data_IF_734074554748
#
_entry.id   IF_734074554748
#
_cell.length_a   1.000
_cell.length_b   1.000
_cell.length_c   1.000
_cell.angle_alpha   90.00
_cell.angle_beta   90.00
_cell.angle_gamma   90.00
#
_symmetry.space_group_name_H-M   'P 1'
#
loop_
_entity.id
_entity.type
_entity.pdbx_description
1 polymer ?
#
# COMPACT_ATOMS: atom_id res chain seq x y z
N UNK A 1 -1.83 14.62 12.31
CA UNK A 1 -0.57 13.77 12.20
C UNK A 1 -0.51 13.03 13.74
N UNK A 2 -0.54 13.53 14.77
CA UNK A 2 -0.33 12.91 16.23
C UNK A 2 -1.40 12.09 16.59
N UNK A 3 -2.62 12.11 16.24
CA UNK A 3 -3.90 11.53 16.35
C UNK A 3 -3.78 10.48 15.39
N UNK A 4 -3.63 10.56 13.97
CA UNK A 4 -3.59 9.20 13.19
C UNK A 4 -2.57 8.23 13.77
N UNK A 5 -1.23 8.39 14.04
CA UNK A 5 -0.39 8.24 14.83
C UNK A 5 -0.56 7.12 15.85
N UNK A 6 -1.86 7.67 17.03
CA UNK A 6 -2.00 7.00 18.56
C UNK A 6 -3.40 5.52 17.57
N UNK A 7 -4.08 6.47 16.69
CA UNK A 7 -5.22 5.71 16.75
C UNK A 7 -4.33 3.87 15.53
N UNK A 8 -3.49 4.01 14.88
CA UNK A 8 -2.70 3.40 14.50
C UNK A 8 -2.17 2.25 15.58
N UNK A 9 -1.10 2.83 16.19
CA UNK A 9 -0.73 2.57 17.42
C UNK A 9 -1.77 1.62 18.63
N UNK A 10 -2.77 2.11 19.10
CA UNK A 10 -4.07 1.24 19.18
C UNK A 10 -4.74 0.26 18.30
N UNK A 11 -5.08 0.26 17.01
CA UNK A 11 -5.25 -0.48 16.25
C UNK A 11 -4.61 -1.88 16.73
N UNK A 12 -3.29 -2.00 16.18
CA UNK A 12 -2.10 -2.84 16.62
C UNK A 12 -1.98 -3.19 17.61
N UNK A 13 -2.11 -2.26 18.47
CA UNK A 13 -2.18 -3.23 19.91
C UNK A 13 -3.45 -4.11 20.33
N UNK A 14 -4.66 -3.54 19.89
CA UNK A 14 -5.76 -4.25 20.12
C UNK A 14 -5.81 -5.74 18.85
N UNK A 15 -5.11 -5.70 18.04
CA UNK A 15 -5.11 -6.75 17.06
C UNK A 15 -3.86 -7.65 17.84
N UNK A 16 -2.88 -7.70 18.10
CA UNK A 16 -2.24 -8.08 19.08
C UNK A 16 -2.79 -9.22 19.86
N UNK A 17 -3.64 -7.98 20.77
CA UNK A 17 -4.29 -8.82 22.22
C UNK A 17 -5.12 -9.60 21.46
N UNK A 18 -6.41 -9.39 20.38
CA UNK A 18 -6.68 -10.26 20.02
C UNK A 18 -6.35 -11.52 18.90
N UNK A 19 -5.38 -11.57 19.01
CA UNK A 19 -4.54 -12.72 17.96
C UNK A 19 -3.82 -13.36 19.03
N UNK A 20 -3.43 -13.23 20.47
CA UNK A 20 -3.14 -13.84 21.61
C UNK A 20 -4.20 -14.53 22.38
N UNK A 21 -5.39 -13.94 21.90
CA UNK A 21 -6.21 -14.50 22.82
C UNK A 21 -6.98 -15.70 22.10
N UNK A 22 -6.70 -15.66 20.63
CA UNK A 22 -7.72 -16.80 19.37
C UNK A 22 -6.30 -18.00 19.25
N UNK A 23 -5.06 -17.63 19.94
CA UNK A 23 -4.21 -19.05 19.62
C UNK A 23 -4.25 -20.15 20.50
N UNK A 24 -5.63 -20.18 21.07
CA UNK A 24 -6.36 -21.66 22.20
C UNK A 24 -7.27 -22.48 20.98
N UNK A 25 -8.38 -21.96 20.32
CA UNK A 25 -8.91 -22.81 19.33
C UNK A 25 -10.12 -21.59 18.45
N UNK A 26 -10.12 -22.73 17.00
CA UNK A 26 -10.50 -22.70 15.89
C UNK A 26 -9.81 -21.64 15.03
N UNK A 27 -9.00 -22.55 14.37
CA UNK A 27 -8.54 -22.31 12.72
C UNK A 27 -9.65 -22.18 11.75
N UNK A 28 -10.61 -22.01 11.26
CA UNK A 28 -11.43 -22.18 10.78
C UNK A 28 -13.02 -20.76 10.07
N UNK A 29 -13.21 -19.76 11.12
CA UNK A 29 -13.83 -18.96 11.59
C UNK A 29 -13.06 -17.43 10.74
N UNK A 30 -11.50 -17.80 11.20
CA UNK A 30 -10.62 -16.70 10.84
C UNK A 30 -10.55 -16.44 9.55
N UNK A 31 -10.34 -17.32 8.93
CA UNK A 31 -9.92 -17.59 7.32
C UNK A 31 -11.12 -16.95 6.43
N UNK A 32 -12.59 -16.81 7.05
CA UNK A 32 -13.57 -16.10 6.30
C UNK A 32 -13.72 -14.29 6.67
N UNK A 33 -13.55 -14.40 7.74
CA UNK A 33 -13.21 -12.73 8.57
C UNK A 33 -11.90 -12.13 7.84
N UNK A 34 -10.98 -12.90 7.71
CA UNK A 34 -9.41 -12.36 7.10
C UNK A 34 -9.85 -12.47 5.38
N UNK A 35 -10.45 -13.46 4.95
CA UNK A 35 -10.72 -12.98 3.49
C UNK A 35 -12.25 -11.73 3.07
N UNK A 36 -13.15 -11.85 4.20
CA UNK A 36 -14.13 -10.96 4.64
C UNK A 36 -13.68 -9.14 4.72
N UNK A 37 -12.50 -9.29 5.27
CA UNK A 37 -11.24 -8.17 5.72
C UNK A 37 -10.62 -7.51 4.55
N UNK A 38 -10.33 -8.71 3.44
CA UNK A 38 -8.93 -8.52 2.50
C UNK A 38 -9.92 -8.25 1.57
N UNK A 39 -11.19 -9.02 1.22
CA UNK A 39 -11.94 -7.90 0.38
C UNK A 39 -12.55 -7.08 0.40
N UNK A 40 -12.93 -6.68 1.81
CA UNK A 40 -13.40 -4.91 2.06
C UNK A 40 -12.44 -4.12 1.98
N UNK A 41 -11.20 -4.48 2.50
CA UNK A 41 -9.82 -3.91 2.02
C UNK A 41 -8.95 -4.11 0.48
N UNK A 42 -9.77 -5.01 0.29
CA UNK A 42 -9.16 -5.35 -1.41
C UNK A 42 -9.30 -4.48 -2.57
N UNK A 43 -11.10 -4.64 -2.04
CA UNK A 43 -11.99 -3.27 -3.16
C UNK A 43 -11.59 -2.30 -2.70
N UNK A 44 -10.33 -1.61 -1.82
CA UNK A 44 -9.72 -0.37 -1.20
C UNK A 44 -8.42 0.00 -2.44
N UNK A 45 -8.01 -1.54 -2.80
CA UNK A 45 -7.04 -1.74 -3.50
C UNK A 45 -7.20 -2.29 -4.83
N UNK A 46 -8.21 -2.74 -5.16
CA UNK A 46 -8.63 -3.32 -6.29
C UNK A 46 -9.78 -2.22 -7.26
N UNK A 47 -9.99 -1.01 -6.49
CA UNK A 47 -10.84 -0.21 -6.93
C UNK A 47 -9.44 0.48 -8.35
N UNK A 48 -10.00 -0.01 -9.49
CA UNK A 48 -10.47 1.16 -10.64
C UNK A 48 -9.20 1.86 -11.69
N UNK A 49 -8.98 1.15 -12.36
CA UNK A 49 -8.48 1.03 -13.84
C UNK A 49 -8.65 2.97 -14.46
N UNK A 50 -7.63 3.57 -13.70
CA UNK A 50 -7.64 5.21 -14.00
C UNK A 50 -6.31 5.48 -13.93
N UNK A 51 -5.36 5.23 -14.62
CA UNK A 51 -5.04 5.76 -15.64
C UNK A 51 -3.85 4.65 -16.36
N UNK A 52 -4.72 3.88 -17.49
CA UNK A 52 -3.54 3.65 -18.91
C UNK A 52 -3.13 5.14 -19.31
N UNK A 53 -2.41 5.10 -18.62
CA UNK A 53 -0.91 6.91 -19.40
C UNK A 53 -0.04 6.90 -19.51
N UNK A 54 0.40 5.33 -20.44
CA UNK A 54 1.14 5.00 -21.27
C UNK A 54 1.96 3.34 -21.45
N UNK A 55 1.65 2.75 -22.56
CA UNK A 55 1.61 1.35 -22.09
C UNK A 55 3.18 0.74 -21.71
N UNK A 56 3.98 1.72 -21.78
CA UNK A 56 5.33 1.63 -20.52
C UNK A 56 5.65 2.39 -19.82
N UNK A 57 4.49 2.71 -19.04
CA UNK A 57 4.73 3.42 -17.54
C UNK A 57 5.16 2.34 -16.35
N UNK A 58 6.44 2.92 -15.51
CA UNK A 58 6.82 2.10 -14.78
C UNK A 58 6.13 1.60 -13.35
N UNK A 59 5.97 0.55 -12.80
CA UNK A 59 5.52 0.37 -11.49
C UNK A 59 6.37 1.35 -10.32
N UNK A 60 6.01 1.02 -9.34
CA UNK A 60 6.73 1.42 -7.62
C UNK A 60 7.76 0.38 -7.67
N UNK A 61 8.77 1.14 -7.60
CA UNK A 61 10.22 0.86 -7.55
C UNK A 61 10.77 0.60 -9.25
N UNK A 62 10.46 0.91 -9.75
CA UNK A 62 10.89 0.65 -11.48
C UNK A 62 11.64 1.76 -11.91
N UNK A 63 12.94 1.53 -12.28
CA UNK A 63 13.57 2.94 -12.38
C UNK A 63 13.08 3.45 -13.72
N UNK A 64 13.90 4.80 -13.15
CA UNK A 64 12.62 6.11 -14.41
C UNK A 64 13.89 7.06 -14.38
N UNK A 65 13.68 7.95 -15.70
CA UNK A 65 14.90 9.35 -16.03
C UNK A 65 13.92 10.39 -15.53
N UNK A 66 12.16 10.27 -15.40
CA UNK A 66 11.76 11.30 -15.49
C UNK A 66 10.48 11.04 -14.81
N UNK A 67 9.46 12.00 -14.48
CA UNK A 67 8.01 11.83 -13.87
C UNK A 67 6.78 10.72 -14.62
N UNK A 68 7.01 11.23 -16.04
CA UNK A 68 6.22 10.53 -17.09
C UNK A 68 6.71 9.48 -17.28
N UNK A 69 7.90 8.93 -16.51
CA UNK A 69 8.06 6.73 -17.04
C UNK A 69 7.34 6.54 -16.04
N UNK A 70 6.78 7.23 -14.84
CA UNK A 70 6.30 6.50 -13.77
C UNK A 70 4.65 6.41 -14.11
N UNK A 71 4.45 5.51 -13.89
CA UNK A 71 2.43 4.96 -14.00
C UNK A 71 1.45 5.99 -12.76
N UNK A 72 0.81 6.49 -12.80
CA UNK A 72 -0.31 6.93 -12.17
C UNK A 72 0.11 7.15 -10.38
N UNK A 73 0.11 8.49 -9.88
CA UNK A 73 0.44 8.32 -8.54
C UNK A 73 2.13 8.05 -7.99
N UNK A 74 2.81 8.09 -9.28
CA UNK A 74 4.17 7.86 -8.91
C UNK A 74 4.81 8.67 -9.04
N UNK A 75 6.19 8.86 -9.19
CA UNK A 75 7.25 10.30 -9.13
C UNK A 75 8.36 9.73 -9.60
N UNK A 76 9.39 10.37 -10.05
CA UNK A 76 10.42 9.41 -10.30
C UNK A 76 11.57 10.19 -8.78
N UNK A 77 11.92 8.84 -8.28
CA UNK A 77 12.91 9.56 -7.43
C UNK A 77 14.38 9.40 -7.89
N UNK A 78 14.60 10.88 -8.19
CA UNK A 78 16.32 10.55 -8.34
C UNK A 78 17.31 10.86 -7.47
N UNK A 79 16.30 10.76 -5.83
CA UNK A 79 17.74 10.80 -4.45
C UNK A 79 17.78 9.24 -4.70
N UNK A 80 19.43 8.99 -4.58
CA UNK A 80 20.14 7.78 -4.47
C UNK A 80 19.75 7.51 -2.72
N UNK A 81 19.18 6.70 -2.39
CA UNK A 81 18.70 5.93 -1.23
C UNK A 81 19.07 4.86 -0.95
N UNK A 82 19.91 4.21 -0.16
CA UNK A 82 20.09 2.56 -0.23
C UNK A 82 18.91 2.18 -0.05
N UNK A 83 18.34 1.00 -0.26
CA UNK A 83 19.38 0.31 -1.82
C UNK A 83 19.38 0.86 -2.77
N UNK A 84 18.72 1.61 -3.44
CA UNK A 84 18.42 2.16 -5.08
C UNK A 84 19.83 2.91 -5.10
N UNK A 85 20.38 2.75 -6.16
CA UNK A 85 21.57 2.95 -6.70
C UNK A 85 21.08 4.13 -7.71
N UNK A 86 19.72 3.72 -8.30
CA UNK A 86 19.37 4.63 -9.55
C UNK A 86 17.96 5.11 -9.11
N UNK A 87 17.37 6.32 -10.10
CA UNK A 87 16.28 6.56 -9.76
C UNK A 87 15.13 5.74 -10.00
N UNK A 88 14.07 5.62 -8.79
CA UNK A 88 13.08 4.73 -9.35
C UNK A 88 11.60 5.81 -9.08
N UNK A 89 10.56 4.95 -9.46
CA UNK A 89 9.22 5.76 -9.49
C UNK A 89 8.69 5.32 -7.98
N UNK A 90 8.57 6.21 -7.24
CA UNK A 90 8.01 5.78 -6.26
C UNK A 90 6.28 6.95 -5.89
N UNK A 91 5.90 6.84 -4.54
CA UNK A 91 4.81 7.34 -4.41
C UNK A 91 4.82 9.04 -4.49
N UNK A 92 4.40 9.82 -5.08
CA UNK A 92 4.66 11.26 -5.58
C UNK A 92 3.40 12.09 -4.47
N UNK A 93 2.67 11.10 -3.79
CA UNK A 93 1.75 12.20 -2.58
C UNK A 93 0.23 11.78 -3.14
N UNK A 94 0.23 11.99 -4.46
CA UNK A 94 -0.99 12.02 -5.20
C UNK A 94 -2.29 11.10 -4.90
N UNK A 95 -3.06 11.43 -3.61
CA UNK A 95 -4.29 10.21 -3.28
C UNK A 95 -5.53 10.53 -4.08
N UNK A 96 -5.79 10.60 -5.22
CA UNK A 96 -7.06 10.52 -6.13
C UNK A 96 -6.59 11.13 -7.52
N UNK A 97 -7.59 10.80 -8.36
CA UNK A 97 -7.60 10.90 -9.99
C UNK A 97 -7.27 12.80 -9.82
N UNK A 98 -6.29 13.07 -10.54
CA UNK A 98 -6.33 14.27 -11.05
C UNK A 98 -6.81 14.12 -12.65
#
# INVERSE_FOLDING_TARGET
>A
MKTLVLVAVLGVASLYLLSSASEVQQLSPAEEEFRAFVSTFGGLFETEERGVDSEDCRAMFGGCGEDNDCCLHLGCKTTKLPPFANPYCAWDGTTGRK
#
